data_IF_808785071401
#
_entry.id   IF_808785071401
#
_cell.length_a   1.000
_cell.length_b   1.000
_cell.length_c   1.000
_cell.angle_alpha   90.00
_cell.angle_beta   90.00
_cell.angle_gamma   90.00
#
_symmetry.space_group_name_H-M   'P 1'
#
loop_
_entity.id
_entity.type
_entity.pdbx_description
1 polymer ?
#
# COMPACT_ATOMS: atom_id res chain seq x y z
N UNK A 1 -18.58 -9.34 -0.78
CA UNK A 1 -18.12 -8.25 -2.65
C UNK A 1 -17.72 -7.24 -2.06
N UNK A 2 -16.87 -6.39 -2.13
CA UNK A 2 -16.54 -5.31 -1.28
C UNK A 2 -16.37 -4.02 -2.50
N UNK A 3 -16.83 -2.84 -2.85
CA UNK A 3 -16.07 -1.85 -3.51
C UNK A 3 -14.92 -1.25 -3.11
N UNK A 4 -13.84 -1.78 -3.94
CA UNK A 4 -12.59 -1.01 -3.44
C UNK A 4 -12.20 -0.33 -4.83
N UNK A 5 -11.61 1.32 -4.41
CA UNK A 5 -10.55 1.97 -5.17
C UNK A 5 -9.43 2.30 -4.73
N UNK A 6 -8.47 1.83 -5.93
CA UNK A 6 -7.37 1.76 -5.71
C UNK A 6 -6.38 3.14 -6.90
N UNK A 7 -5.79 3.80 -5.67
CA UNK A 7 -5.20 5.05 -6.25
C UNK A 7 -3.56 4.70 -6.39
N UNK A 8 -3.57 4.31 -7.24
CA UNK A 8 -2.09 3.97 -8.46
C UNK A 8 -2.43 2.65 -8.55
N UNK A 9 -3.33 2.37 -9.13
CA UNK A 9 -3.60 0.62 -9.52
C UNK A 9 -3.32 0.28 -10.87
N UNK A 10 -2.35 1.14 -11.53
CA UNK A 10 -1.47 0.89 -12.70
C UNK A 10 0.32 0.16 -12.47
N UNK A 11 0.40 1.32 -10.95
CA UNK A 11 1.77 0.80 -10.71
C UNK A 11 2.18 -0.51 -10.55
N UNK A 12 3.46 -1.39 -9.90
CA UNK A 12 3.27 -2.43 -9.82
C UNK A 12 2.83 -3.07 -8.15
N UNK A 13 2.60 -2.83 -7.18
CA UNK A 13 1.81 -2.64 -6.53
C UNK A 13 0.11 -2.85 -6.36
N UNK A 14 0.11 -1.67 -7.06
CA UNK A 14 -1.38 -1.67 -7.17
C UNK A 14 -2.37 -2.10 -8.16
N UNK A 15 -1.44 -2.71 -9.05
CA UNK A 15 -2.34 -3.55 -10.31
C UNK A 15 -2.05 -4.86 -9.86
N UNK A 16 -1.08 -5.53 -9.07
CA UNK A 16 -1.49 -6.96 -8.65
C UNK A 16 -2.58 -6.78 -7.22
N UNK A 17 -2.87 -5.90 -6.63
CA UNK A 17 -3.80 -5.50 -5.76
C UNK A 17 -5.13 -5.36 -6.58
N UNK A 18 -5.12 -4.82 -7.56
CA UNK A 18 -6.38 -4.85 -8.19
C UNK A 18 -7.06 -6.36 -8.84
N UNK A 19 -5.66 -6.86 -9.63
CA UNK A 19 -5.97 -7.94 -10.29
C UNK A 19 -6.47 -9.15 -8.81
N UNK A 20 -5.99 -8.95 -8.22
CA UNK A 20 -6.17 -10.06 -6.36
C UNK A 20 -7.53 -10.14 -6.48
N UNK A 21 -8.14 -8.53 -6.14
CA UNK A 21 -9.26 -7.87 -5.67
C UNK A 21 -10.61 -8.62 -6.76
N UNK A 22 -9.98 -8.14 -8.63
CA UNK A 22 -10.93 -8.55 -9.47
C UNK A 22 -10.87 -10.05 -9.38
N UNK A 23 -10.06 -10.91 -9.29
CA UNK A 23 -10.44 -12.37 -9.36
C UNK A 23 -11.16 -13.22 -8.12
N UNK A 24 -11.17 -12.72 -7.00
CA UNK A 24 -11.79 -12.11 -5.74
C UNK A 24 -13.41 -11.82 -5.83
N UNK A 25 -13.87 -11.76 -7.04
CA UNK A 25 -15.06 -11.04 -7.34
C UNK A 25 -15.62 -9.77 -6.49
N UNK A 26 -14.60 -8.75 -6.49
CA UNK A 26 -14.39 -7.21 -5.73
C UNK A 26 -14.88 -6.53 -6.91
N UNK A 27 -15.74 -5.57 -6.67
CA UNK A 27 -16.07 -4.57 -7.71
C UNK A 27 -14.79 -3.44 -7.49
N UNK A 28 -13.66 -3.17 -8.15
CA UNK A 28 -12.50 -2.51 -8.59
C UNK A 28 -12.19 -1.52 -9.31
N UNK A 29 -12.29 -0.34 -8.69
CA UNK A 29 -11.34 0.96 -9.72
C UNK A 29 -10.12 0.92 -9.53
N UNK A 30 -9.51 1.40 -10.38
CA UNK A 30 -7.93 1.77 -10.53
C UNK A 30 -7.96 2.92 -10.86
N UNK A 31 -7.77 4.29 -10.00
CA UNK A 31 -7.29 5.67 -10.50
C UNK A 31 -5.84 5.88 -11.01
N UNK A 32 -5.85 6.26 -11.72
CA UNK A 32 -4.28 6.51 -12.36
C UNK A 32 -4.07 7.97 -12.91
N UNK A 33 -3.20 8.99 -12.84
CA UNK A 33 -2.56 10.07 -13.65
C UNK A 33 -2.68 10.17 -15.03
N UNK A 34 -2.48 8.72 -15.48
CA UNK A 34 -2.52 8.35 -17.36
C UNK A 34 -3.24 7.03 -16.85
N UNK A 35 -3.81 7.13 -18.51
CA UNK A 35 -4.36 5.68 -19.22
C UNK A 35 -3.62 4.95 -19.08
N UNK A 36 -4.12 3.77 -18.28
CA UNK A 36 -3.36 2.56 -17.86
C UNK A 36 -2.70 1.96 -19.36
N UNK A 37 -1.42 1.25 -19.53
CA UNK A 37 -0.91 1.10 -20.72
C UNK A 37 -1.29 -0.66 -21.09
N UNK A 38 -1.83 -0.97 -19.63
CA UNK A 38 -2.54 -2.59 -19.87
C UNK A 38 -3.64 -2.32 -18.61
N UNK A 39 -4.67 -3.08 -19.25
CA UNK A 39 -5.62 -3.55 -18.71
C UNK A 39 -6.31 -4.60 -17.86
N UNK A 40 -6.75 -4.97 -16.82
CA UNK A 40 -6.95 -5.83 -16.15
C UNK A 40 -8.55 -6.42 -16.27
N UNK A 41 -8.48 -7.60 -16.89
CA UNK A 41 -10.01 -8.15 -16.45
C UNK A 41 -10.71 -7.66 -15.14
N UNK A 42 -12.15 -7.24 -15.57
CA UNK A 42 -12.95 -7.15 -14.32
C UNK A 42 -12.34 -5.99 -13.52
N UNK A 43 -11.49 -5.06 -13.64
CA UNK A 43 -11.34 -3.81 -13.17
C UNK A 43 -11.54 -2.87 -14.12
N UNK A 44 -12.22 -1.82 -13.19
CA UNK A 44 -12.49 -0.37 -14.60
C UNK A 44 -11.51 0.70 -13.90
N UNK A 45 -11.55 1.20 -15.31
CA UNK A 45 -9.85 2.22 -15.00
C UNK A 45 -10.45 3.61 -15.30
N UNK A 46 -10.17 4.76 -14.44
CA UNK A 46 -10.55 6.18 -14.65
C UNK A 46 -9.21 7.12 -14.26
N UNK A 47 -8.95 7.89 -15.54
CA UNK A 47 -8.06 9.13 -14.45
C UNK A 47 -8.52 9.99 -13.63
N UNK A 48 -7.42 9.92 -12.91
CA UNK A 48 -7.58 11.06 -11.42
C UNK A 48 -6.31 10.92 -10.67
N UNK A 49 -6.24 11.87 -9.73
CA UNK A 49 -5.15 12.36 -8.96
C UNK A 49 -5.34 11.96 -7.21
N UNK A 50 -4.40 11.23 -6.47
CA UNK A 50 -5.12 11.61 -5.00
C UNK A 50 -4.51 13.34 -4.31
N UNK A 51 -4.18 13.86 -5.03
CA UNK A 51 -3.50 15.13 -5.31
C UNK A 51 -5.10 16.07 -5.43
N UNK A 52 -6.14 15.53 -6.37
CA UNK A 52 -7.28 16.36 -6.93
C UNK A 52 -8.18 16.19 -5.49
N UNK A 53 -8.98 17.00 -5.04
CA UNK A 53 -9.74 16.99 -3.74
C UNK A 53 -11.40 16.20 -4.71
N UNK A 54 -11.23 16.53 -5.87
CA UNK A 54 -12.95 16.21 -6.45
C UNK A 54 -12.93 14.75 -6.58
N UNK A 55 -11.34 14.13 -7.29
CA UNK A 55 -11.07 12.30 -7.65
C UNK A 55 -11.71 11.78 -6.16
N UNK A 56 -10.28 12.37 -5.19
CA UNK A 56 -10.39 11.93 -3.58
C UNK A 56 -11.77 11.60 -3.21
N UNK A 57 -12.88 12.70 -3.39
CA UNK A 57 -14.41 12.53 -2.93
C UNK A 57 -15.31 11.52 -3.45
N UNK A 58 -14.74 11.71 -5.24
CA UNK A 58 -15.48 10.57 -5.94
C UNK A 58 -14.93 9.37 -5.26
N UNK A 59 -13.92 9.09 -4.80
CA UNK A 59 -13.62 7.71 -4.94
C UNK A 59 -14.12 7.22 -3.49
N UNK A 60 -13.92 8.17 -2.61
CA UNK A 60 -14.31 7.55 -0.78
C UNK A 60 -16.43 7.32 -1.10
N UNK A 61 -17.17 8.09 -2.46
CA UNK A 61 -18.61 8.02 -2.64
C UNK A 61 -18.63 6.87 -3.32
N UNK A 62 -17.68 5.78 -3.40
CA UNK A 62 -17.79 4.27 -4.23
C UNK A 62 -17.29 3.63 -3.50
N UNK A 63 -16.52 3.87 -2.83
CA UNK A 63 -15.69 2.78 -2.23
C UNK A 63 -16.25 2.50 -0.68
N UNK A 64 -15.88 1.37 -0.42
CA UNK A 64 -16.06 0.71 1.04
C UNK A 64 -14.72 0.64 1.70
N UNK A 65 -13.65 0.38 0.44
CA UNK A 65 -12.17 0.47 1.25
C UNK A 65 -11.59 1.15 0.06
N UNK A 66 -10.43 2.33 0.34
CA UNK A 66 -9.73 3.00 -0.69
C UNK A 66 -8.27 2.68 -0.26
N UNK A 67 -7.48 2.14 -1.32
CA UNK A 67 -6.05 1.75 -1.60
C UNK A 67 -5.62 2.54 -1.71
N UNK A 68 -4.16 2.75 -1.09
CA UNK A 68 -3.22 4.18 -1.63
C UNK A 68 -1.92 3.20 -1.97
N UNK A 69 -1.57 2.93 -3.16
CA UNK A 69 -0.34 2.61 -3.79
C UNK A 69 0.13 3.50 -4.77
N UNK A 70 0.27 4.37 -3.82
CA UNK A 70 1.30 5.44 -4.89
C UNK A 70 2.70 5.84 -4.40
N UNK A 71 3.53 5.66 -5.09
CA UNK A 71 5.22 5.85 -4.77
C UNK A 71 5.11 7.31 -4.83
N UNK A 72 5.96 7.81 -3.62
CA UNK A 72 6.40 9.57 -3.69
C UNK A 72 8.21 9.29 -4.16
N UNK A 73 7.60 9.37 -5.60
CA UNK A 73 8.77 9.40 -6.83
C UNK A 73 8.82 10.43 -7.43
N UNK A 74 9.80 10.69 -8.18
CA UNK A 74 9.07 12.25 -9.41
C UNK A 74 9.09 13.15 -9.15
N UNK A 75 7.59 13.14 -9.91
CA UNK A 75 6.73 14.46 -9.93
C UNK A 75 6.39 14.23 -7.92
N UNK A 76 5.94 12.93 -7.61
CA UNK A 76 4.97 12.55 -6.81
C UNK A 76 5.81 13.12 -5.27
N UNK A 77 7.33 12.88 -5.40
CA UNK A 77 8.21 13.20 -4.33
C UNK A 77 7.20 14.37 -3.34
N UNK A 78 7.20 14.64 -1.99
CA UNK A 78 7.19 15.33 -1.32
C UNK A 78 5.69 15.67 -1.09
N UNK A 79 4.78 15.08 -1.90
CA UNK A 79 3.42 15.21 -1.86
C UNK A 79 2.33 14.24 -2.00
N UNK A 80 2.80 12.91 -1.83
CA UNK A 80 1.80 12.30 -1.04
C UNK A 80 1.91 12.07 0.56
N UNK A 81 2.65 12.36 1.28
CA UNK A 81 2.17 12.63 2.56
C UNK A 81 1.18 13.57 2.78
N UNK A 82 0.83 15.01 2.07
CA UNK A 82 0.01 15.86 2.41
C UNK A 82 -1.36 15.32 1.91
N UNK A 83 -1.02 14.54 0.35
CA UNK A 83 -2.61 14.01 -0.16
C UNK A 83 -2.90 12.68 0.47
N UNK A 84 -2.50 11.98 1.52
CA UNK A 84 -3.04 11.03 1.90
C UNK A 84 -3.34 11.71 3.13
N UNK A 85 -2.96 12.84 4.33
CA UNK A 85 -3.29 13.30 5.15
C UNK A 85 -4.53 13.58 4.67
N UNK A 86 -4.39 14.71 4.05
CA UNK A 86 -6.02 15.22 3.59
C UNK A 86 -6.83 13.58 3.21
N UNK A 87 -6.49 12.32 2.34
CA UNK A 87 -7.72 11.52 1.92
C UNK A 87 -7.65 11.04 4.11
N UNK A 88 -7.17 10.75 4.18
CA UNK A 88 -7.22 10.03 6.04
C UNK A 88 -8.34 10.77 6.57
N UNK A 89 -8.54 12.13 6.50
CA UNK A 89 -9.49 12.97 7.00
C UNK A 89 -11.27 12.91 6.19
N UNK A 90 -11.00 12.95 5.10
CA UNK A 90 -11.86 13.27 3.84
C UNK A 90 -12.33 11.30 4.10
N UNK A 91 -11.76 9.96 4.56
CA UNK A 91 -12.22 8.81 4.57
C UNK A 91 -12.89 8.47 5.78
N UNK A 92 -11.91 9.60 7.03
CA UNK A 92 -13.06 9.32 8.14
C UNK A 92 -13.95 10.20 8.36
N UNK A 93 -14.56 11.02 7.58
CA UNK A 93 -16.03 11.63 7.64
C UNK A 93 -16.81 10.62 7.01
N UNK A 94 -16.15 10.03 6.18
CA UNK A 94 -16.97 9.39 4.90
C UNK A 94 -17.40 7.79 6.06
N UNK A 95 -16.54 7.37 6.51
CA UNK A 95 -16.72 6.28 7.30
C UNK A 95 -15.92 5.10 6.37
N UNK A 96 -15.01 5.31 5.73
CA UNK A 96 -14.34 4.53 4.66
C UNK A 96 -13.16 3.94 5.13
N UNK A 97 -12.94 2.68 4.69
CA UNK A 97 -11.47 1.91 5.20
C UNK A 97 -10.26 2.55 4.34
N UNK A 98 -9.05 3.11 5.08
CA UNK A 98 -8.10 3.59 4.55
C UNK A 98 -6.96 2.34 4.46
N UNK A 99 -6.29 1.75 3.14
CA UNK A 99 -4.76 1.07 3.54
C UNK A 99 -4.04 1.51 2.96
N UNK A 100 -3.08 1.89 3.63
CA UNK A 100 -1.86 2.36 2.41
C UNK A 100 -0.83 1.82 2.76
N UNK A 101 -0.48 2.00 0.97
CA UNK A 101 1.06 0.92 0.58
C UNK A 101 2.11 1.45 0.90
N UNK A 102 3.52 1.60 2.01
CA UNK A 102 3.77 1.74 2.50
C UNK A 102 5.29 1.24 1.59
N UNK A 103 6.78 1.24 2.11
CA UNK A 103 7.91 0.50 2.00
C UNK A 103 8.43 0.17 3.17
N UNK A 104 9.34 -0.89 3.04
CA UNK A 104 10.49 -1.53 3.89
C UNK A 104 11.11 -0.90 4.53
N UNK A 105 11.57 0.27 4.00
CA UNK A 105 12.60 1.28 5.03
C UNK A 105 12.06 1.89 6.19
N UNK A 106 10.82 1.52 6.37
CA UNK A 106 10.47 2.13 8.30
C UNK A 106 9.87 0.98 9.00
N UNK A 107 10.57 -0.37 8.48
CA UNK A 107 10.95 -1.54 8.98
C UNK A 107 12.21 -1.64 10.28
N UNK A 108 11.42 -2.27 11.49
CA UNK A 108 12.75 -2.28 12.00
C UNK A 108 13.51 -3.73 11.83
N UNK A 109 14.87 -3.43 11.67
CA UNK A 109 15.49 -4.83 11.69
C UNK A 109 15.83 -5.68 12.56
N UNK A 110 15.87 -5.14 13.98
CA UNK A 110 15.24 -6.21 15.25
C UNK A 110 14.63 -5.84 15.91
N UNK A 111 13.88 -6.66 17.11
CA UNK A 111 12.47 -5.46 17.85
C UNK A 111 13.38 -4.68 18.65
N UNK A 112 12.99 -2.91 18.55
CA UNK A 112 13.32 -2.16 18.87
C UNK A 112 14.84 -1.44 18.36
N UNK A 113 15.21 -2.28 17.10
CA UNK A 113 16.24 -1.75 17.11
C UNK A 113 16.49 -0.82 15.71
N UNK A 114 17.42 -0.37 14.86
CA UNK A 114 17.30 0.65 13.68
C UNK A 114 16.58 -0.06 12.98
N UNK A 115 16.10 1.02 11.99
CA UNK A 115 15.51 1.21 10.87
C UNK A 115 16.02 0.40 9.43
N UNK A 116 15.16 -0.50 8.30
CA UNK A 116 16.15 -0.67 7.65
C UNK A 116 16.44 0.35 6.67
N UNK A 117 16.05 1.67 6.80
CA UNK A 117 16.37 2.99 5.91
C UNK A 117 17.75 3.51 6.41
N UNK A 118 18.18 2.86 7.96
CA UNK A 118 19.59 3.37 8.45
C UNK A 118 20.66 2.62 8.17
N UNK A 119 20.21 1.30 7.45
CA UNK A 119 21.02 0.27 7.46
C UNK A 119 22.14 0.73 6.17
N UNK A 120 23.62 0.82 6.15
CA UNK A 120 24.41 1.68 5.20
C UNK A 120 24.06 1.15 3.83
N UNK A 121 23.84 -0.37 3.84
CA UNK A 121 23.11 -1.39 2.58
C UNK A 121 21.86 -0.49 2.02
N UNK A 122 21.37 0.47 2.47
CA UNK A 122 20.13 1.02 2.17
C UNK A 122 20.17 1.99 1.22
N UNK A 123 20.22 1.89 -0.02
CA UNK A 123 20.55 2.88 -1.69
C UNK A 123 20.09 4.14 -0.82
N UNK A 124 20.58 4.81 -1.58
CA UNK A 124 20.46 6.21 -1.12
C UNK A 124 19.01 7.19 -1.81
N UNK A 125 19.27 6.34 -2.94
CA UNK A 125 17.85 6.96 -4.22
C UNK A 125 16.59 7.01 -3.51
N UNK A 126 16.50 5.73 -2.37
CA UNK A 126 15.43 5.46 -1.91
C UNK A 126 15.33 5.86 -0.87
N UNK A 127 16.06 6.89 0.24
CA UNK A 127 15.92 7.40 1.32
C UNK A 127 14.75 8.07 1.49
N UNK A 128 14.80 9.12 0.33
CA UNK A 128 13.52 10.04 0.51
C UNK A 128 12.41 9.71 0.74
N UNK A 129 12.02 8.51 -0.31
CA UNK A 129 10.45 7.43 -0.39
C UNK A 129 10.34 6.97 0.95
N UNK A 130 11.53 6.55 1.38
CA UNK A 130 10.99 5.67 2.83
C UNK A 130 10.94 6.83 3.98
N UNK A 131 11.69 8.06 3.85
CA UNK A 131 11.70 8.89 4.89
C UNK A 131 10.24 9.66 4.97
N UNK A 132 9.46 9.69 3.43
CA UNK A 132 8.25 10.41 3.43
C UNK A 132 7.72 9.53 3.66
N UNK A 133 7.94 7.87 3.63
CA UNK A 133 6.42 7.03 3.88
C UNK A 133 6.44 6.31 5.20
N UNK A 134 7.66 6.74 6.23
CA UNK A 134 7.56 6.68 7.08
C UNK A 134 7.29 7.62 8.29
N UNK A 135 6.49 8.81 7.44
CA UNK A 135 6.21 9.92 8.02
C UNK A 135 4.89 9.82 7.70
N UNK A 136 4.44 9.24 6.83
CA UNK A 136 2.38 9.00 6.62
C UNK A 136 2.43 8.30 7.38
N UNK A 137 3.31 6.87 8.27
CA UNK A 137 2.63 6.03 9.11
C UNK A 137 2.93 6.47 10.47
N UNK A 138 3.90 7.09 10.51
CA UNK A 138 3.46 8.38 11.91
C UNK A 138 2.44 9.19 11.83
N UNK A 139 2.12 9.55 10.66
CA UNK A 139 1.10 10.40 10.94
C UNK A 139 0.11 9.84 11.10
N UNK A 140 -0.60 8.53 10.15
CA UNK A 140 -1.22 7.79 10.48
C UNK A 140 -1.33 7.40 12.12
N UNK A 141 -0.39 6.63 12.83
CA UNK A 141 -0.31 6.65 13.93
C UNK A 141 -0.83 7.70 15.17
N UNK A 142 -0.26 8.88 14.77
CA UNK A 142 -0.69 9.73 15.81
C UNK A 142 -2.17 10.33 15.53
N UNK A 143 -3.17 10.10 14.68
CA UNK A 143 -4.12 10.48 14.77
C UNK A 143 -5.39 9.29 15.95
N UNK A 144 -5.76 10.41 16.39
CA UNK A 144 -6.44 10.06 17.51
C UNK A 144 -7.96 9.85 16.98
N UNK A 145 -8.53 10.29 15.78
CA UNK A 145 -9.52 9.96 15.67
C UNK A 145 -10.38 8.39 15.56
N UNK A 146 -11.48 8.50 14.47
CA UNK A 146 -11.91 7.26 14.28
C UNK A 146 -11.72 6.46 13.18
N UNK A 147 -10.84 7.30 12.14
CA UNK A 147 -10.56 6.04 10.95
C UNK A 147 -10.05 4.91 10.92
N UNK A 148 -10.61 4.02 10.26
CA UNK A 148 -10.45 2.61 10.17
C UNK A 148 -9.32 2.46 9.16
N UNK A 149 -7.88 2.30 9.86
CA UNK A 149 -6.92 2.21 8.62
C UNK A 149 -5.93 1.00 8.97
N UNK A 150 -5.40 0.70 7.86
CA UNK A 150 -4.16 -0.07 7.47
C UNK A 150 -3.06 0.07 7.24
N UNK A 151 -1.44 0.17 7.55
CA UNK A 151 -0.40 0.10 6.78
C UNK A 151 0.24 -1.01 6.27
N UNK A 152 0.64 -1.07 5.00
CA UNK A 152 1.43 -2.52 4.78
C UNK A 152 2.68 -2.07 4.29
N UNK A 153 3.82 -2.72 4.79
CA UNK A 153 5.14 -2.90 4.54
C UNK A 153 5.41 -3.74 4.20
N UNK A 154 6.04 -3.63 2.52
CA UNK A 154 6.09 -4.63 1.65
C UNK A 154 7.72 -5.66 2.16
N UNK A 155 7.97 -6.22 2.08
CA UNK A 155 9.44 -6.96 2.37
C UNK A 155 10.36 -6.13 1.38
N UNK A 156 11.18 -6.64 2.05
CA UNK A 156 12.83 -6.18 1.91
C UNK A 156 13.14 -5.58 0.44
N UNK A 157 12.89 -6.77 -0.61
CA UNK A 157 12.73 -6.88 -1.84
C UNK A 157 11.46 -7.00 -2.22
N UNK A 158 11.09 -6.08 -3.11
CA UNK A 158 9.69 -6.07 -3.39
C UNK A 158 9.68 -4.91 -4.55
N UNK A 159 9.00 -5.78 -6.01
CA UNK A 159 9.06 -4.98 -7.62
C UNK A 159 9.64 -5.77 -8.05
N UNK A 160 9.34 -5.26 -9.67
CA UNK A 160 9.29 -5.96 -10.96
C UNK A 160 10.55 -7.14 -11.05
N UNK A 161 11.29 -6.23 -10.25
CA UNK A 161 12.61 -7.51 -10.81
C UNK A 161 12.88 -8.62 -9.65
N UNK A 162 11.79 -8.89 -8.52
CA UNK A 162 11.52 -10.00 -8.00
C UNK A 162 10.67 -10.93 -8.78
N UNK A 163 11.76 -11.61 -9.50
CA UNK A 163 10.94 -13.23 -9.64
C UNK A 163 10.42 -13.66 -8.61
N UNK A 164 9.24 -14.18 -9.43
CA UNK A 164 8.10 -14.86 -8.37
C UNK A 164 7.47 -15.66 -9.00
N UNK A 165 7.12 -16.68 -8.84
CA UNK A 165 5.46 -17.38 -9.34
C UNK A 165 4.78 -17.28 -8.40
N UNK A 166 3.27 -17.07 -8.14
CA UNK A 166 2.88 -17.47 -7.32
C UNK A 166 2.44 -18.40 -6.53
N UNK A 167 2.82 -18.24 -5.26
CA UNK A 167 3.16 -19.17 -4.06
C UNK A 167 2.21 -19.74 -3.45
N UNK A 168 0.67 -18.38 -3.15
CA UNK A 168 -0.38 -18.81 -2.39
C UNK A 168 -0.18 -18.99 -0.80
N UNK A 169 1.43 -18.33 -0.70
CA UNK A 169 1.06 -18.42 0.98
C UNK A 169 2.46 -17.44 1.39
N UNK A 170 2.10 -16.41 2.52
CA UNK A 170 3.12 -15.45 2.94
C UNK A 170 3.35 -16.00 4.73
N UNK A 171 3.89 -14.94 5.10
CA UNK A 171 3.91 -14.79 6.22
C UNK A 171 3.76 -13.47 6.81
N UNK A 172 3.08 -13.16 7.74
CA UNK A 172 2.50 -11.65 8.49
C UNK A 172 3.42 -11.45 9.43
N UNK A 173 3.94 -10.26 9.67
CA UNK A 173 4.93 -10.18 11.13
C UNK A 173 3.87 -8.22 11.01
N UNK A 174 4.45 -7.66 12.17
CA UNK A 174 4.50 -6.38 12.55
C UNK A 174 5.25 -5.51 11.92
N UNK A 175 5.94 -4.75 13.47
CA UNK A 175 7.18 -3.72 13.17
C UNK A 175 8.57 -4.23 12.78
N UNK A 176 8.75 -5.21 12.70
CA UNK A 176 9.80 -6.12 12.34
C UNK A 176 9.94 -6.53 10.99
N UNK A 177 11.01 -6.32 9.98
CA UNK A 177 11.23 -7.13 8.83
C UNK A 177 11.45 -8.74 8.85
N UNK A 178 10.28 -9.14 8.15
CA UNK A 178 9.97 -10.47 7.77
C UNK A 178 11.42 -10.91 7.04
N UNK A 179 12.72 -12.40 7.43
CA UNK A 179 12.85 -12.43 6.76
C UNK A 179 13.40 -14.41 6.64
N UNK A 180 13.08 -15.01 6.10
CA UNK A 180 13.94 -16.12 5.69
C UNK A 180 15.05 -17.10 6.26
N UNK A 181 15.24 -18.14 6.75
CA UNK A 181 16.38 -18.83 7.12
C UNK A 181 17.84 -17.97 6.65
N UNK A 182 17.65 -17.64 5.41
CA UNK A 182 19.11 -17.22 4.65
C UNK A 182 18.81 -15.89 5.00
N UNK A 183 18.41 -15.29 5.45
CA UNK A 183 18.55 -13.16 5.86
C UNK A 183 17.50 -12.73 4.25
N UNK A 184 17.09 -13.32 3.81
CA UNK A 184 16.44 -12.90 2.53
C UNK A 184 14.85 -12.10 2.82
N UNK A 185 14.75 -10.98 2.62
CA UNK A 185 13.33 -10.78 2.56
C UNK A 185 12.38 -9.98 1.21
N UNK A 186 11.28 -11.13 0.99
CA UNK A 186 10.96 -10.83 -0.78
C UNK A 186 9.87 -10.94 -0.37
N UNK A 187 9.22 -10.64 -1.53
CA UNK A 187 7.34 -11.23 -1.81
C UNK A 187 7.32 -10.82 -3.11
N UNK A 188 6.63 -11.79 -4.02
CA UNK A 188 6.16 -11.34 -5.00
C UNK A 188 5.08 -10.93 -5.31
N UNK A 189 4.69 -9.34 -6.33
CA UNK A 189 3.82 -9.17 -6.44
C UNK A 189 2.36 -9.64 -6.25
N UNK A 190 1.78 -10.72 -6.60
CA UNK A 190 0.67 -11.47 -6.53
C UNK A 190 0.59 -11.94 -5.51
N UNK A 191 1.15 -12.73 -4.93
CA UNK A 191 0.92 -12.83 -3.15
C UNK A 191 1.05 -11.78 -2.24
N UNK A 192 1.26 -10.61 -2.85
CA UNK A 192 1.38 -9.22 -2.34
C UNK A 192 -0.07 -8.92 -2.24
N UNK A 193 -0.64 -9.09 -3.62
CA UNK A 193 -1.91 -8.27 -3.78
C UNK A 193 -2.91 -9.08 -3.32
N UNK A 194 -2.75 -10.65 -3.19
CA UNK A 194 -3.62 -11.35 -2.09
C UNK A 194 -3.49 -11.10 -0.96
N UNK A 195 -2.34 -10.71 -0.03
CA UNK A 195 -2.23 -10.73 1.22
C UNK A 195 -3.15 -9.00 1.47
N UNK A 196 -3.25 -8.19 0.42
CA UNK A 196 -4.17 -7.13 0.77
C UNK A 196 -5.62 -7.11 0.78
N UNK A 197 -5.74 -8.40 -0.32
CA UNK A 197 -6.63 -8.31 -0.55
C UNK A 197 -7.28 -9.32 0.70
N UNK A 198 -7.16 -10.28 1.63
CA UNK A 198 -7.32 -10.89 2.76
C UNK A 198 -7.75 -9.67 3.64
N UNK A 199 -6.27 -8.78 3.67
CA UNK A 199 -6.68 -7.84 4.72
C UNK A 199 -7.97 -6.66 4.74
N UNK A 200 -8.69 -7.00 2.90
CA UNK A 200 -9.69 -6.16 3.26
C UNK A 200 -11.19 -7.41 3.29
N UNK A 201 -10.78 -8.39 2.77
CA UNK A 201 -12.12 -9.52 3.10
C UNK A 201 -12.22 -9.70 4.50
N UNK A 202 -11.05 -9.92 5.52
CA UNK A 202 -10.90 -10.42 6.75
C UNK A 202 -9.99 -9.45 7.47
N UNK A 203 -10.75 -7.95 8.16
CA UNK A 203 -10.19 -7.23 9.01
C UNK A 203 -8.99 -7.92 10.22
N UNK A 204 -8.16 -7.85 10.19
CA UNK A 204 -7.22 -7.80 11.34
C UNK A 204 -6.50 -7.12 11.65
N UNK A 205 -6.18 -6.16 10.88
CA UNK A 205 -5.08 -4.70 11.54
C UNK A 205 -5.81 -3.66 11.32
N UNK A 206 -6.35 -3.07 12.03
CA UNK A 206 -7.26 -1.65 12.95
C UNK A 206 -6.48 -1.04 13.31
N UNK A 207 -6.26 -0.08 12.39
CA UNK A 207 -5.32 1.21 12.91
C UNK A 207 -3.69 0.89 13.33
N UNK A 208 -3.23 -0.27 12.40
CA UNK A 208 -2.00 -0.71 12.48
C UNK A 208 -1.39 -1.18 11.18
N UNK A 209 0.03 -1.06 11.36
CA UNK A 209 0.96 -1.43 10.19
C UNK A 209 0.88 -3.07 10.14
N UNK A 210 1.28 -3.79 9.31
CA UNK A 210 1.91 -4.88 9.50
C UNK A 210 2.89 -5.25 7.94
N UNK A 211 3.47 -6.35 8.06
CA UNK A 211 4.51 -6.54 7.32
C UNK A 211 4.01 -7.58 6.26
N UNK A 212 4.54 -8.36 5.32
CA UNK A 212 3.96 -9.17 4.65
C UNK A 212 5.57 -9.47 3.96
N UNK A 213 5.59 -11.24 3.67
CA UNK A 213 6.94 -11.87 3.20
C UNK A 213 6.95 -13.42 3.07
N UNK A 214 8.12 -13.85 2.47
CA UNK A 214 8.00 -15.33 2.43
C UNK A 214 8.64 -16.14 3.69
#
# INVERSE_FOLDING_TARGET
>A
MTSIVVFGGSGYAGSHIAEAAAVNGHQVTSLTRREAATQIAGVTYRTGSILDAADRAAALKEAEAVIVAVSPRGEMAGQVRPAIAALAADAEAAGVRLGVIGGAGSLEQTPGGPLLADSPDFGEEFKPEALEMAAVLADLRANDGSLDWFFVSPAGDFGPWVAGEFRGEYRVGGDVLLTDDNGVSAIGGADFGVAIVDEIEEPTHHRARFTVAY
#
